data_IF_614873406792
#
_entry.id   IF_614873406792
#
_cell.length_a   1.000
_cell.length_b   1.000
_cell.length_c   1.000
_cell.angle_alpha   90.00
_cell.angle_beta   90.00
_cell.angle_gamma   90.00
#
_symmetry.space_group_name_H-M   'P 1'
#
loop_
_entity.id
_entity.type
_entity.pdbx_description
1 polymer ?
#
# COMPACT_ATOMS: atom_id res chain seq x y z
N UNK A 1 3.73 -41.84 -21.86
CA UNK A 1 3.35 -40.60 -22.85
C UNK A 1 3.57 -39.59 -21.95
N UNK A 2 4.49 -38.84 -22.28
CA UNK A 2 5.04 -37.38 -22.10
C UNK A 2 3.58 -36.87 -22.60
N UNK A 3 2.87 -35.70 -21.87
CA UNK A 3 2.52 -34.39 -22.15
C UNK A 3 2.63 -33.12 -21.34
N UNK A 4 3.32 -32.53 -21.72
CA UNK A 4 4.25 -31.76 -21.72
C UNK A 4 3.18 -30.38 -21.87
N UNK A 5 2.33 -29.17 -21.25
CA UNK A 5 1.85 -28.08 -21.65
C UNK A 5 2.32 -27.15 -20.68
N UNK A 6 3.02 -26.45 -21.55
CA UNK A 6 3.98 -24.81 -21.64
C UNK A 6 3.30 -23.76 -20.27
N UNK A 7 4.30 -23.06 -19.58
CA UNK A 7 4.45 -22.04 -19.18
C UNK A 7 4.09 -21.28 -20.21
N UNK A 8 3.51 -19.76 -20.09
CA UNK A 8 2.92 -18.77 -20.28
C UNK A 8 4.03 -17.81 -19.94
N UNK A 9 5.27 -17.91 -20.21
CA UNK A 9 6.48 -16.24 -20.01
C UNK A 9 6.15 -15.52 -21.22
N UNK A 10 6.01 -14.09 -20.79
CA UNK A 10 5.71 -12.63 -21.96
C UNK A 10 6.56 -11.81 -21.09
N UNK A 11 7.84 -11.50 -21.70
CA UNK A 11 8.83 -10.37 -21.43
C UNK A 11 8.18 -9.34 -21.83
N UNK A 12 8.18 -8.27 -21.30
CA UNK A 12 8.27 -6.47 -21.75
C UNK A 12 9.47 -5.81 -21.65
N UNK A 13 10.12 -5.67 -22.14
CA UNK A 13 11.11 -5.04 -22.59
C UNK A 13 11.01 -3.74 -22.37
N UNK A 14 11.16 -2.42 -22.07
CA UNK A 14 11.29 -1.22 -21.86
C UNK A 14 12.37 -0.91 -22.74
N UNK A 15 12.52 -0.29 -23.95
CA UNK A 15 13.82 0.14 -24.39
C UNK A 15 13.73 1.99 -24.31
N UNK A 16 14.26 2.94 -23.67
CA UNK A 16 14.31 4.21 -23.77
C UNK A 16 15.71 4.66 -24.10
N UNK A 17 15.37 5.42 -25.06
CA UNK A 17 16.79 5.84 -25.72
C UNK A 17 17.00 7.41 -25.84
N UNK A 18 18.30 7.78 -25.09
CA UNK A 18 18.99 8.98 -25.17
C UNK A 18 19.20 9.89 -26.05
N UNK A 19 17.94 11.16 -26.10
CA UNK A 19 18.43 12.40 -27.19
C UNK A 19 18.98 13.37 -25.80
N UNK A 20 19.88 14.03 -26.39
CA UNK A 20 20.86 15.42 -25.90
C UNK A 20 19.82 16.50 -26.64
N UNK A 21 19.31 17.59 -26.30
CA UNK A 21 19.99 18.75 -27.32
C UNK A 21 20.49 20.11 -26.14
N UNK A 22 21.31 21.26 -26.12
CA UNK A 22 21.52 22.16 -26.20
C UNK A 22 20.94 23.29 -26.63
N UNK A 23 20.85 24.35 -26.10
CA UNK A 23 20.84 25.97 -26.02
C UNK A 23 20.59 26.54 -27.16
N UNK A 24 19.87 27.55 -27.08
CA UNK A 24 19.86 28.76 -27.85
C UNK A 24 19.21 30.01 -27.70
N UNK A 25 19.52 30.91 -26.45
CA UNK A 25 19.15 32.67 -26.41
C UNK A 25 18.54 33.10 -27.73
N UNK A 26 17.27 33.77 -27.86
CA UNK A 26 17.70 35.49 -26.99
C UNK A 26 15.94 36.47 -27.51
N UNK A 27 15.84 37.42 -27.44
CA UNK A 27 16.41 38.36 -26.50
C UNK A 27 14.82 39.34 -25.38
N UNK A 28 15.50 40.31 -24.82
CA UNK A 28 14.68 40.87 -24.23
C UNK A 28 14.15 42.21 -24.16
N UNK A 29 13.05 42.55 -23.73
CA UNK A 29 12.58 43.99 -23.70
C UNK A 29 12.25 44.65 -22.24
N UNK A 30 12.82 45.80 -22.63
CA UNK A 30 12.75 46.43 -21.06
C UNK A 30 11.86 47.56 -20.61
N UNK A 31 11.16 48.13 -19.58
CA UNK A 31 10.54 49.20 -19.07
C UNK A 31 9.55 49.65 -18.92
N UNK A 32 8.63 49.85 -17.46
CA UNK A 32 9.28 51.13 -16.84
C UNK A 32 8.30 51.22 -15.83
N UNK A 33 8.55 51.52 -14.23
CA UNK A 33 8.68 52.55 -13.81
C UNK A 33 7.11 52.44 -13.20
N UNK A 34 6.38 53.07 -11.37
CA UNK A 34 6.96 53.96 -10.37
C UNK A 34 6.89 53.17 -9.31
N UNK A 35 7.25 53.36 -8.29
CA UNK A 35 7.22 53.44 -6.41
C UNK A 35 5.82 54.33 -5.75
N UNK A 36 4.99 53.66 -4.81
CA UNK A 36 5.65 54.32 -3.54
C UNK A 36 4.22 53.48 -3.00
N UNK A 37 4.41 53.45 -1.67
CA UNK A 37 3.48 53.00 -0.31
C UNK A 37 2.30 52.33 -0.19
N UNK A 38 1.80 51.82 0.87
CA UNK A 38 2.48 51.70 2.53
C UNK A 38 2.68 50.39 3.27
N UNK A 39 3.44 50.94 4.32
CA UNK A 39 3.42 49.46 5.44
C UNK A 39 2.20 49.30 5.66
N UNK A 40 1.60 47.91 6.14
CA UNK A 40 0.84 47.52 7.04
C UNK A 40 1.21 46.70 7.75
N UNK A 41 1.42 46.53 9.04
CA UNK A 41 1.77 45.58 10.21
C UNK A 41 0.42 45.07 9.98
N UNK A 42 0.46 43.53 9.92
CA UNK A 42 -0.41 42.07 9.62
C UNK A 42 0.29 41.59 10.32
N UNK A 43 -0.24 41.40 11.59
CA UNK A 43 0.82 40.19 12.24
C UNK A 43 0.13 38.50 11.68
N UNK A 44 0.37 38.23 10.95
CA UNK A 44 0.75 36.49 10.49
C UNK A 44 0.87 36.14 11.61
N UNK A 45 -0.77 35.05 11.99
CA UNK A 45 -0.45 34.00 12.53
C UNK A 45 -0.63 33.30 11.90
N UNK A 46 0.65 32.63 11.48
CA UNK A 46 0.64 31.58 10.47
C UNK A 46 0.00 30.17 10.43
N UNK A 47 -0.94 29.84 10.16
CA UNK A 47 -1.28 29.14 9.79
C UNK A 47 -0.22 27.83 10.32
N UNK A 48 -0.78 26.88 11.38
CA UNK A 48 0.75 25.78 11.14
C UNK A 48 0.30 24.97 10.26
N UNK A 49 1.95 24.93 10.15
CA UNK A 49 2.42 24.02 8.11
C UNK A 49 1.74 22.58 8.74
N UNK A 50 1.38 21.82 7.55
CA UNK A 50 0.91 20.62 7.21
C UNK A 50 1.85 19.80 7.95
N UNK A 51 1.58 18.77 9.13
CA UNK A 51 2.58 18.35 9.60
C UNK A 51 2.76 16.81 8.76
N UNK A 52 3.80 16.65 8.73
CA UNK A 52 4.10 14.78 7.79
C UNK A 52 3.73 14.21 8.14
N UNK A 53 3.62 12.78 7.63
CA UNK A 53 2.95 11.12 8.04
C UNK A 53 4.20 10.81 9.24
N UNK A 54 5.37 10.78 9.21
CA UNK A 54 6.07 10.64 9.97
C UNK A 54 6.00 11.47 11.37
N UNK A 55 5.65 12.89 11.41
CA UNK A 55 4.97 13.51 12.61
C UNK A 55 3.68 12.88 12.99
N UNK A 56 3.22 12.62 11.88
CA UNK A 56 1.45 11.86 12.30
C UNK A 56 1.56 10.25 12.88
N UNK A 57 2.55 9.89 12.38
CA UNK A 57 2.49 8.41 12.94
C UNK A 57 3.35 8.61 14.75
N UNK A 58 4.13 9.55 14.70
CA UNK A 58 4.69 9.98 16.39
C UNK A 58 3.81 10.07 17.40
N UNK A 59 2.84 11.01 16.52
CA UNK A 59 1.71 11.58 17.67
C UNK A 59 0.37 10.64 17.59
N UNK A 60 0.27 9.95 16.66
CA UNK A 60 -1.12 9.04 17.11
C UNK A 60 -0.93 7.88 16.85
N UNK A 61 0.44 7.10 17.49
CA UNK A 61 0.56 5.91 17.73
C UNK A 61 -0.87 5.31 17.30
N UNK A 62 -1.28 4.52 16.19
CA UNK A 62 -2.11 3.30 16.09
C UNK A 62 -1.72 2.67 16.77
N UNK A 63 -2.92 1.68 17.59
CA UNK A 63 -2.54 -0.23 18.05
C UNK A 63 -2.11 -0.90 16.89
N UNK A 64 -0.85 -0.25 16.54
CA UNK A 64 -0.45 -1.67 15.85
C UNK A 64 0.19 -2.56 16.31
N UNK A 65 -0.16 -3.77 16.03
CA UNK A 65 0.21 -4.80 17.45
C UNK A 65 1.44 -5.14 16.72
N UNK A 66 2.69 -5.25 17.66
CA UNK A 66 3.71 -6.26 17.32
C UNK A 66 3.61 -7.27 17.63
N UNK A 67 4.00 -8.39 16.65
CA UNK A 67 3.44 -9.75 16.72
C UNK A 67 5.17 -10.35 16.67
N UNK A 68 4.95 -11.51 17.26
CA UNK A 68 6.30 -12.41 17.22
C UNK A 68 6.83 -13.25 16.02
N UNK A 69 7.83 -13.37 15.62
CA UNK A 69 8.19 -14.17 14.31
C UNK A 69 7.61 -15.48 14.13
N UNK A 70 7.54 -16.09 15.96
CA UNK A 70 6.87 -17.58 16.02
C UNK A 70 5.62 -17.51 15.94
N UNK A 71 5.08 -16.26 16.42
CA UNK A 71 3.62 -16.27 16.62
C UNK A 71 3.02 -16.23 15.37
N UNK A 72 3.78 -15.18 14.69
CA UNK A 72 3.32 -15.08 12.75
C UNK A 72 3.48 -16.77 12.27
N UNK A 73 4.36 -17.75 12.54
CA UNK A 73 4.70 -18.84 12.13
C UNK A 73 3.71 -20.01 12.28
N UNK A 74 3.54 -19.77 13.45
CA UNK A 74 2.37 -20.60 13.90
C UNK A 74 0.81 -20.27 13.75
N UNK A 75 0.61 -19.42 13.45
CA UNK A 75 -0.85 -18.97 12.45
C UNK A 75 -1.01 -19.37 11.02
N UNK A 76 0.61 -19.64 10.82
CA UNK A 76 0.57 -20.32 8.93
C UNK A 76 0.90 -21.46 9.16
N UNK A 77 0.96 -22.08 9.96
CA UNK A 77 1.22 -23.48 9.86
C UNK A 77 2.61 -23.34 9.74
N UNK A 78 3.95 -23.01 10.00
CA UNK A 78 5.23 -22.88 9.64
C UNK A 78 5.69 -22.53 7.73
N UNK A 79 4.44 -21.34 8.08
CA UNK A 79 4.27 -20.24 6.74
C UNK A 79 4.01 -21.40 5.03
N UNK A 80 3.34 -22.62 5.34
CA UNK A 80 3.33 -23.40 5.00
C UNK A 80 2.24 -23.20 3.41
N UNK A 81 2.72 -23.65 1.89
CA UNK A 81 2.62 -23.41 0.84
C UNK A 81 1.01 -23.94 0.77
N UNK A 82 0.29 -24.51 1.46
CA UNK A 82 -1.44 -24.13 1.40
C UNK A 82 -2.05 -23.38 1.72
N UNK A 83 -0.92 -22.28 2.70
CA UNK A 83 -1.57 -21.29 3.34
C UNK A 83 -1.40 -19.96 2.19
N UNK A 84 -0.67 -20.31 1.22
CA UNK A 84 0.25 -19.48 0.30
C UNK A 84 -1.31 -18.68 -0.42
N UNK A 85 -1.35 -17.33 -0.39
CA UNK A 85 -2.58 -16.46 -1.34
C UNK A 85 -1.81 -16.13 -2.46
N UNK A 86 -0.51 -15.56 -2.30
CA UNK A 86 0.25 -14.52 -3.38
C UNK A 86 1.53 -14.84 -3.18
N UNK A 87 2.69 -14.40 -4.29
CA UNK A 87 4.07 -13.96 -4.24
C UNK A 87 3.91 -13.19 -5.64
N UNK A 88 4.94 -12.30 -5.53
CA UNK A 88 5.57 -11.31 -6.50
C UNK A 88 6.56 -10.29 -5.98
N UNK A 89 7.15 -9.42 -6.53
CA UNK A 89 8.67 -9.10 -6.19
C UNK A 89 8.47 -7.95 -4.90
N UNK A 90 7.81 -7.98 -4.03
CA UNK A 90 6.93 -7.58 -2.84
C UNK A 90 7.24 -8.58 -1.41
N UNK A 91 7.34 -10.00 -2.15
CA UNK A 91 7.48 -11.45 -0.89
C UNK A 91 5.82 -12.09 -0.80
N UNK A 92 6.30 -12.71 -0.19
CA UNK A 92 4.85 -14.27 -0.45
C UNK A 92 3.46 -13.54 0.19
N UNK A 93 2.35 -13.63 0.52
CA UNK A 93 1.56 -13.51 1.43
C UNK A 93 0.66 -14.64 1.97
N UNK A 94 0.74 -14.83 2.96
CA UNK A 94 -0.07 -16.36 3.27
C UNK A 94 -1.02 -16.06 4.21
N UNK A 95 -2.56 -16.96 4.38
CA UNK A 95 -3.42 -16.54 5.34
C UNK A 95 -2.91 -16.94 6.71
N UNK A 96 -3.57 -16.76 7.84
CA UNK A 96 -2.96 -16.70 9.00
C UNK A 96 -4.34 -16.79 10.21
N UNK A 97 -4.04 -17.32 11.09
CA UNK A 97 -5.55 -17.62 12.17
C UNK A 97 -4.68 -16.86 13.41
N UNK A 98 -5.00 -16.01 13.59
CA UNK A 98 -4.26 -15.42 15.26
C UNK A 98 -5.63 -15.64 15.90
N UNK A 99 -5.08 -16.24 17.41
CA UNK A 99 -5.58 -16.59 18.24
C UNK A 99 -5.49 -15.82 19.70
N UNK A 100 -6.97 -15.38 20.18
CA UNK A 100 -7.06 -14.50 21.19
C UNK A 100 -5.63 -14.80 22.60
N UNK A 101 -4.88 -13.94 23.16
CA UNK A 101 -4.12 -14.39 24.19
C UNK A 101 -4.19 -15.28 24.95
N UNK A 102 -5.89 -15.10 26.10
CA UNK A 102 -6.23 -15.70 26.51
C UNK A 102 -7.71 -16.75 26.36
N UNK A 103 -7.58 -17.36 25.12
CA UNK A 103 -8.54 -17.69 24.66
C UNK A 103 -10.39 -17.03 24.57
N UNK A 104 -9.78 -16.14 25.15
CA UNK A 104 -11.10 -15.32 25.02
C UNK A 104 -11.82 -14.44 23.93
N UNK A 105 -12.43 -14.66 23.01
CA UNK A 105 -12.68 -14.03 21.82
C UNK A 105 -12.44 -15.04 20.50
N UNK A 106 -13.19 -14.68 19.80
CA UNK A 106 -12.97 -14.97 18.08
C UNK A 106 -11.96 -14.88 17.32
N UNK A 107 -11.17 -16.54 17.34
CA UNK A 107 -9.91 -16.16 16.26
C UNK A 107 -10.41 -15.28 15.09
N UNK A 108 -9.06 -14.31 14.85
CA UNK A 108 -8.84 -13.43 13.11
C UNK A 108 -8.20 -13.76 12.55
N UNK A 109 -9.30 -14.34 11.08
CA UNK A 109 -8.04 -14.63 9.63
C UNK A 109 -7.60 -13.51 9.48
N UNK A 110 -6.32 -13.38 9.07
CA UNK A 110 -5.15 -12.37 8.57
C UNK A 110 -4.36 -12.78 7.28
N UNK A 111 -4.05 -11.47 6.87
CA UNK A 111 -2.90 -11.60 5.66
C UNK A 111 -1.63 -11.41 5.74
N UNK A 112 -0.68 -11.89 5.96
CA UNK A 112 0.18 -12.07 6.55
C UNK A 112 1.58 -12.12 5.57
N UNK A 113 1.37 -10.91 5.12
CA UNK A 113 2.95 -10.21 4.05
C UNK A 113 4.14 -10.86 4.30
N UNK A 114 4.91 -11.62 3.80
CA UNK A 114 6.30 -11.85 3.97
C UNK A 114 7.30 -11.32 3.21
N UNK A 115 8.42 -10.07 3.42
CA UNK A 115 8.73 -9.21 2.60
C UNK A 115 10.53 -9.89 2.59
N UNK A 116 10.91 -9.88 0.68
CA UNK A 116 11.63 -10.74 0.44
C UNK A 116 13.14 -10.01 1.36
N UNK A 117 14.07 -10.67 2.17
CA UNK A 117 14.84 -10.25 3.12
C UNK A 117 15.88 -9.50 2.13
N UNK A 118 16.18 -10.25 0.57
CA UNK A 118 17.29 -9.87 -0.32
C UNK A 118 17.02 -8.69 -1.07
N UNK A 119 15.97 -8.02 -1.09
CA UNK A 119 15.33 -6.23 -1.70
C UNK A 119 16.08 -5.47 -0.84
N UNK A 120 16.50 -4.44 -1.25
CA UNK A 120 17.09 -3.19 -0.64
C UNK A 120 16.18 -2.47 -0.49
N UNK A 121 15.05 -2.89 -1.49
CA UNK A 121 13.66 -2.04 -1.46
C UNK A 121 12.71 -2.14 -0.39
N UNK A 122 12.84 -3.67 0.32
CA UNK A 122 11.97 -4.12 0.84
C UNK A 122 11.72 -3.68 2.36
N UNK A 123 12.84 -2.66 3.03
CA UNK A 123 13.05 -2.39 4.46
C UNK A 123 12.01 -1.06 4.09
N UNK A 124 12.35 -0.42 2.94
CA UNK A 124 12.39 1.02 2.53
C UNK A 124 10.73 0.85 2.93
N UNK A 125 10.24 0.14 1.87
CA UNK A 125 8.61 -0.17 1.41
C UNK A 125 8.35 -0.55 2.82
N UNK A 126 8.66 -1.69 3.55
CA UNK A 126 8.11 -1.66 5.18
C UNK A 126 7.70 -0.81 6.13
N UNK A 127 8.68 0.19 6.07
CA UNK A 127 9.06 1.53 6.83
C UNK A 127 7.98 2.46 6.24
N UNK A 128 7.66 3.02 4.78
CA UNK A 128 6.69 3.50 4.55
C UNK A 128 5.23 3.09 4.70
N UNK A 129 4.69 1.44 4.84
CA UNK A 129 3.98 1.21 4.74
C UNK A 129 3.15 0.73 6.12
N UNK A 130 4.02 0.61 6.99
CA UNK A 130 4.10 0.77 8.48
C UNK A 130 4.05 2.51 9.20
N UNK A 131 4.61 3.15 8.80
CA UNK A 131 4.47 4.53 9.21
C UNK A 131 3.01 5.08 8.80
N UNK A 132 2.92 4.78 7.53
CA UNK A 132 1.33 5.47 6.65
C UNK A 132 -0.31 4.96 7.22
N UNK A 133 -0.15 3.37 7.20
CA UNK A 133 -1.05 2.43 7.50
C UNK A 133 -1.52 2.62 8.87
N UNK A 134 -0.37 3.29 9.57
CA UNK A 134 0.01 3.05 11.29
C UNK A 134 -1.24 4.35 11.57
N UNK A 135 -1.72 5.39 10.70
CA UNK A 135 -2.22 6.52 10.70
C UNK A 135 -3.30 6.87 10.09
N UNK A 136 -3.38 5.89 9.00
CA UNK A 136 -4.61 6.10 7.70
C UNK A 136 -5.96 4.88 8.61
N UNK A 137 -7.05 5.41 8.03
CA UNK A 137 -7.94 4.37 8.36
C UNK A 137 -9.23 4.64 8.20
N UNK A 138 -9.25 4.24 6.60
CA UNK A 138 -10.64 3.87 5.58
C UNK A 138 -11.33 3.14 5.68
N UNK A 139 -12.74 2.72 4.82
CA UNK A 139 -13.17 1.59 4.87
C UNK A 139 -12.93 0.80 3.56
N UNK A 140 -12.31 2.12 2.47
CA UNK A 140 -12.29 1.61 1.07
C UNK A 140 -9.81 1.37 1.43
N UNK A 141 -10.03 1.29 2.70
CA UNK A 141 -7.80 1.16 2.66
C UNK A 141 -7.84 0.01 3.09
N UNK A 142 -6.96 -1.04 2.87
CA UNK A 142 -6.94 -2.32 3.76
C UNK A 142 -6.35 -2.05 4.98
N UNK A 143 -6.71 -2.81 6.34
CA UNK A 143 -6.54 -2.21 7.54
C UNK A 143 -5.41 -2.99 7.80
N UNK A 144 -4.06 -2.54 8.16
CA UNK A 144 -2.74 -2.84 9.05
C UNK A 144 -3.27 -3.19 10.24
N UNK A 145 -3.10 -4.53 10.92
CA UNK A 145 -3.22 -4.89 11.89
C UNK A 145 -1.66 -5.12 13.14
N UNK A 146 -0.76 -4.96 12.05
CA UNK A 146 0.33 -5.15 12.60
C UNK A 146 1.43 -5.64 12.11
N UNK A 147 2.66 -5.72 13.34
CA UNK A 147 4.01 -6.16 12.01
C UNK A 147 4.88 -6.66 12.69
N UNK A 148 5.89 -7.28 12.25
CA UNK A 148 6.77 -8.00 12.45
C UNK A 148 8.39 -7.84 12.25
N UNK A 149 8.98 -7.07 13.03
CA UNK A 149 10.39 -6.60 12.86
C UNK A 149 11.25 -7.73 14.11
N UNK A 150 11.98 -8.33 13.36
CA UNK A 150 13.24 -9.09 13.55
C UNK A 150 14.33 -8.86 13.10
N UNK A 151 15.33 -8.09 13.74
CA UNK A 151 16.95 -8.01 13.28
C UNK A 151 17.76 -9.18 13.96
N UNK A 152 17.78 -9.94 13.21
CA UNK A 152 18.97 -10.61 13.07
C UNK A 152 20.56 -10.54 12.95
N UNK A 153 21.17 -11.04 13.88
CA UNK A 153 23.11 -10.70 12.93
C UNK A 153 23.21 -11.26 12.04
N UNK A 154 22.22 -11.99 11.07
CA UNK A 154 22.19 -13.01 9.79
C UNK A 154 20.81 -12.42 8.82
N UNK A 155 20.05 -12.25 9.47
CA UNK A 155 18.39 -12.86 8.47
C UNK A 155 18.02 -11.02 9.33
N UNK A 156 17.70 -10.07 8.29
CA UNK A 156 16.41 -9.50 8.69
C UNK A 156 15.15 -9.96 8.30
N UNK A 157 14.22 -9.98 9.66
CA UNK A 157 12.24 -10.39 9.25
C UNK A 157 11.61 -9.17 8.71
N UNK A 158 11.16 -8.62 7.90
CA UNK A 158 10.16 -7.92 7.85
C UNK A 158 8.66 -8.61 7.66
N UNK A 159 7.95 -8.12 8.18
CA UNK A 159 6.15 -8.89 8.34
C UNK A 159 5.76 -7.96 8.25
N UNK A 160 4.08 -8.14 7.37
CA UNK A 160 3.23 -7.12 7.73
C UNK A 160 1.90 -7.97 7.64
N UNK A 161 0.78 -7.38 8.81
CA UNK A 161 -0.50 -8.24 9.45
C UNK A 161 -1.57 -7.44 8.74
N UNK A 162 -2.53 -8.05 8.14
CA UNK A 162 -3.54 -7.03 7.66
C UNK A 162 -4.66 -7.65 7.51
N UNK A 163 -5.96 -7.10 7.79
CA UNK A 163 -7.08 -7.88 7.58
C UNK A 163 -7.01 -8.83 6.15
N UNK A 164 -7.68 -9.39 6.34
CA UNK A 164 -8.16 -10.99 5.64
C UNK A 164 -8.96 -10.55 4.24
N UNK A 165 -8.64 -10.67 3.23
CA UNK A 165 -9.87 -10.36 2.35
C UNK A 165 -10.12 -11.73 1.46
N UNK A 166 -11.43 -11.90 1.89
CA UNK A 166 -11.78 -12.96 1.01
C UNK A 166 -12.03 -13.56 -0.10
N UNK A 167 -12.71 -12.48 -1.03
CA UNK A 167 -13.08 -12.39 -2.23
C UNK A 167 -11.66 -11.82 -3.20
N UNK A 168 -10.79 -11.82 -2.65
CA UNK A 168 -9.41 -12.19 -3.57
C UNK A 168 -9.32 -10.42 -4.21
N UNK A 169 -8.60 -10.19 -5.12
CA UNK A 169 -8.31 -9.30 -5.78
C UNK A 169 -9.48 -9.42 -6.86
N UNK A 170 -9.66 -7.62 -7.12
CA UNK A 170 -10.49 -7.32 -8.32
C UNK A 170 -9.81 -8.13 -9.81
N UNK A 171 -8.53 -7.91 -10.13
CA UNK A 171 -7.94 -8.71 -11.24
C UNK A 171 -8.30 -10.12 -11.08
N UNK A 172 -8.82 -10.80 -10.15
CA UNK A 172 -8.87 -12.11 -10.02
C UNK A 172 -10.59 -12.66 -11.00
N UNK A 173 -11.67 -11.17 -10.19
CA UNK A 173 -12.63 -11.45 -10.54
C UNK A 173 -12.94 -10.91 -12.28
N UNK A 174 -11.67 -10.04 -12.99
CA UNK A 174 -11.85 -9.70 -13.95
C UNK A 174 -11.15 -10.58 -15.20
N UNK A 175 -10.30 -11.78 -14.71
CA UNK A 175 -9.42 -12.18 -15.98
C UNK A 175 -9.06 -13.86 -15.22
N UNK A 176 -10.49 -13.90 -14.26
CA UNK A 176 -9.62 -16.06 -13.78
C UNK A 176 -11.53 -15.66 -14.37
N UNK A 177 -11.49 -16.91 -15.02
CA UNK A 177 -12.61 -17.49 -16.28
C UNK A 177 -13.53 -18.99 -15.30
N UNK A 178 -12.41 -19.10 -14.56
CA UNK A 178 -13.24 -19.92 -13.03
C UNK A 178 -14.18 -19.18 -12.37
N UNK A 179 -14.02 -17.60 -11.97
CA UNK A 179 -15.28 -16.98 -10.92
C UNK A 179 -15.95 -16.40 -11.90
N UNK A 180 -17.23 -16.79 -11.30
CA UNK A 180 -18.43 -16.03 -11.86
C UNK A 180 -18.34 -14.86 -12.14
N UNK A 181 -18.78 -14.15 -13.52
CA UNK A 181 -18.59 -12.35 -13.59
C UNK A 181 -18.97 -12.00 -12.40
N UNK A 182 -18.34 -11.04 -12.09
CA UNK A 182 -19.43 -10.30 -11.01
C UNK A 182 -20.57 -9.43 -11.94
N UNK A 183 -21.64 -9.15 -11.28
CA UNK A 183 -22.94 -8.08 -11.40
C UNK A 183 -22.89 -6.97 -11.60
N UNK A 184 -23.50 -6.33 -12.66
CA UNK A 184 -23.15 -5.35 -12.95
C UNK A 184 -23.32 -3.66 -11.93
N UNK A 185 -23.77 -3.92 -11.17
CA UNK A 185 -24.48 -3.40 -9.61
C UNK A 185 -23.25 -3.26 -8.72
N UNK A 186 -22.49 -4.41 -9.16
CA UNK A 186 -21.30 -4.49 -7.88
C UNK A 186 -20.07 -4.08 -8.49
N UNK A 187 -19.76 -4.24 -9.40
CA UNK A 187 -18.92 -3.90 -9.99
C UNK A 187 -19.06 -1.69 -10.08
N UNK A 188 -20.00 -1.20 -10.51
CA UNK A 188 -20.02 -0.17 -10.16
C UNK A 188 -19.89 0.60 -8.40
N UNK A 189 -20.11 -0.66 -7.84
CA UNK A 189 -19.89 0.11 -5.66
C UNK A 189 -18.37 -0.36 -6.02
N UNK A 190 -17.93 -1.09 -6.31
CA UNK A 190 -15.87 -1.40 -6.17
C UNK A 190 -15.90 -0.20 -6.80
N UNK A 191 -16.46 0.23 -8.41
CA UNK A 191 -15.22 1.46 -8.94
C UNK A 191 -15.55 2.76 -7.70
N UNK A 192 -16.64 3.21 -7.60
CA UNK A 192 -16.87 3.72 -6.53
C UNK A 192 -16.39 4.19 -5.19
N UNK A 193 -16.13 3.16 -4.71
CA UNK A 193 -15.39 2.72 -3.42
C UNK A 193 -13.92 2.40 -3.62
N UNK A 194 -13.23 2.21 -4.93
CA UNK A 194 -12.11 2.65 -5.34
C UNK A 194 -11.20 3.85 -5.70
N UNK A 195 -12.40 4.89 -5.68
CA UNK A 195 -12.60 6.37 -6.24
C UNK A 195 -12.47 7.01 -4.78
N UNK A 196 -13.30 6.50 -4.38
CA UNK A 196 -13.75 7.18 -2.45
C UNK A 196 -12.21 7.12 -1.89
N UNK A 197 -11.36 5.64 -1.77
CA UNK A 197 -10.28 5.62 -1.56
C UNK A 197 -9.22 6.62 -2.00
N UNK A 198 -9.33 6.57 -3.00
CA UNK A 198 -7.79 7.39 -3.81
C UNK A 198 -8.60 9.16 -3.70
N UNK A 199 -9.26 9.20 -3.32
CA UNK A 199 -9.67 10.83 -3.23
C UNK A 199 -9.40 10.94 -1.59
N UNK A 200 -9.69 10.31 -0.44
CA UNK A 200 -9.06 10.31 0.63
C UNK A 200 -7.65 10.59 0.60
N UNK A 201 -6.78 9.59 -0.35
CA UNK A 201 -5.32 9.67 -0.63
C UNK A 201 -5.12 11.35 -0.85
N UNK A 202 -5.52 11.33 -1.64
CA UNK A 202 -5.43 12.66 -2.29
C UNK A 202 -5.77 13.57 -1.32
N UNK A 203 -7.15 14.20 -0.78
CA UNK A 203 -7.65 15.51 -0.23
C UNK A 203 -8.20 15.06 1.05
N UNK A 204 -8.19 13.85 1.73
CA UNK A 204 -8.61 13.44 3.04
C UNK A 204 -7.46 13.62 4.14
N UNK A 205 -6.24 13.61 3.71
CA UNK A 205 -5.11 13.55 4.90
C UNK A 205 -4.58 14.70 4.84
N UNK A 206 -4.55 15.39 6.35
CA UNK A 206 -3.15 16.76 6.56
C UNK A 206 -2.20 16.56 5.25
N UNK A 207 -1.65 15.68 4.82
CA UNK A 207 -0.84 15.39 3.72
C UNK A 207 -1.37 14.20 2.47
N UNK A 208 -1.25 15.50 1.23
CA UNK A 208 -1.06 14.76 0.41
C UNK A 208 -0.61 13.51 -0.19
N UNK A 209 -0.75 12.18 -0.26
CA UNK A 209 -0.47 11.01 -0.65
C UNK A 209 -0.68 11.02 -2.26
N UNK A 210 0.39 10.39 -2.66
CA UNK A 210 0.72 9.69 -4.37
C UNK A 210 0.49 8.26 -3.94
N UNK A 211 -0.51 7.66 -4.21
CA UNK A 211 -0.27 5.65 -4.28
C UNK A 211 0.43 5.42 -4.95
N UNK A 212 0.45 5.96 -6.33
CA UNK A 212 1.72 5.29 -7.47
C UNK A 212 1.35 4.00 -7.89
N UNK A 213 0.79 2.84 -7.09
CA UNK A 213 0.60 1.30 -7.63
C UNK A 213 -1.18 1.45 -8.38
N UNK A 214 -1.97 1.87 -8.61
CA UNK A 214 -3.48 1.83 -8.87
C UNK A 214 -3.37 0.80 -9.94
N UNK A 215 -3.82 -0.04 -9.89
CA UNK A 215 -4.38 -0.97 -10.58
C UNK A 215 -5.35 -2.83 -9.53
N UNK A 216 -5.72 -3.24 -10.55
CA UNK A 216 -6.88 -3.85 -10.22
C UNK A 216 -6.62 -5.25 -9.41
N UNK A 217 -4.99 -5.76 -9.31
CA UNK A 217 -4.74 -6.53 -8.50
C UNK A 217 -4.07 -6.09 -7.44
N UNK A 218 -4.31 -4.56 -7.29
CA UNK A 218 -3.87 -3.94 -5.59
C UNK A 218 -5.37 -3.61 -4.95
N UNK A 219 -7.10 -3.69 -5.74
CA UNK A 219 -7.92 -3.71 -4.98
C UNK A 219 -8.54 -4.95 -4.49
N UNK A 220 -8.57 -4.94 -3.29
CA UNK A 220 -8.92 -6.03 -2.59
C UNK A 220 -10.32 -6.34 -2.53
N UNK A 221 -11.15 -7.07 -2.15
CA UNK A 221 -12.60 -7.75 -1.89
C UNK A 221 -12.72 -7.84 -0.33
N UNK A 222 -13.64 -7.39 0.43
CA UNK A 222 -13.93 -8.03 1.46
C UNK A 222 -14.96 -9.21 1.25
N UNK A 223 -15.91 -9.40 2.57
CA UNK A 223 -16.98 -10.46 2.25
C UNK A 223 -18.50 -9.79 1.94
N UNK A 224 -18.64 -8.52 1.52
CA UNK A 224 -19.48 -7.95 1.29
C UNK A 224 -18.93 -7.64 -0.37
N UNK A 225 -18.00 -7.54 -0.85
CA UNK A 225 -17.50 -7.21 -2.33
C UNK A 225 -17.61 -5.83 -2.16
N UNK A 226 -17.11 -5.67 -1.18
CA UNK A 226 -16.54 -3.90 -0.40
C UNK A 226 -14.76 -3.40 -1.06
N UNK A 227 -14.83 -2.84 -2.11
CA UNK A 227 -13.60 -2.81 -2.15
C UNK A 227 -12.47 -2.07 -1.26
N UNK A 228 -11.00 -2.80 -1.05
CA UNK A 228 -9.77 -1.57 -0.19
C UNK A 228 -8.93 -2.03 -1.14
N UNK A 229 -7.99 -0.60 -1.06
CA UNK A 229 -6.95 -0.55 -1.80
C UNK A 229 -5.53 -1.29 -1.11
N UNK A 230 -4.71 -1.63 -1.75
CA UNK A 230 -3.57 -2.37 -0.79
C UNK A 230 -2.18 -1.80 -1.32
N UNK A 231 -1.25 -2.72 -0.74
CA UNK A 231 -0.12 -2.52 -1.19
C UNK A 231 0.62 -1.08 -1.01
N UNK A 232 0.56 -0.48 0.06
CA UNK A 232 0.83 0.87 -0.28
C UNK A 232 2.90 1.00 0.03
N UNK A 233 3.38 -0.08 -0.16
CA UNK A 233 4.76 -0.06 -0.34
C UNK A 233 5.47 0.95 -0.76
N UNK A 234 5.12 1.85 -1.94
CA UNK A 234 5.42 2.64 -3.14
C UNK A 234 4.76 4.01 -2.89
N UNK A 235 3.82 4.56 -1.86
CA UNK A 235 3.67 5.64 -1.08
C UNK A 235 4.10 6.73 -1.45
N UNK A 236 4.25 7.79 -1.39
CA UNK A 236 5.16 9.42 -1.45
C UNK A 236 3.91 10.55 -0.72
N UNK A 237 4.70 11.03 -0.27
CA UNK A 237 4.13 12.43 0.34
C UNK A 237 4.84 13.48 0.80
#
# INVERSE_FOLDING_TARGET
>A
MSVTTQACIFPFKFKSKKKRKESKSAPDLRNKSDSLTPVLDRASKSLPSPRSIPELYKEKEQNLKVFSLQELRDSTNGFSRLQKLGEGGFGSVYKGIIKPKNGKGSPILVAIKKLNPHSLQGHKQWLAEVQFLGVVNHPNLVKLLGYCSVDGERRIQRLLVYEYMPNRSLEDHLFNRALNPLPWITRLQIMLGAAQGLAYLHEGLEVQVIYRDFKSSNVLLDEDFKPKLSDFGLVIY
#
